data_IF_738714695620
#
_entry.id   IF_738714695620
#
_cell.length_a   1.000
_cell.length_b   1.000
_cell.length_c   1.000
_cell.angle_alpha   90.00
_cell.angle_beta   90.00
_cell.angle_gamma   90.00
#
_symmetry.space_group_name_H-M   'P 1'
#
loop_
_entity.id
_entity.type
_entity.pdbx_description
1 polymer ?
#
# COMPACT_ATOMS: atom_id res chain seq x y z
N UNK A 1 -29.92 -9.68 -14.56
CA UNK A 1 -29.62 -8.17 -13.25
C UNK A 1 -28.23 -8.47 -12.78
N UNK A 2 -27.80 -7.54 -12.73
CA UNK A 2 -26.36 -7.06 -12.44
C UNK A 2 -25.63 -6.20 -10.97
N UNK A 3 -27.06 -6.74 -9.81
CA UNK A 3 -27.06 -5.60 -8.89
C UNK A 3 -26.73 -4.29 -8.75
N UNK A 4 -24.86 -4.31 -7.93
CA UNK A 4 -24.56 -3.18 -7.92
C UNK A 4 -22.97 -3.20 -9.11
N UNK A 5 -23.46 -3.55 -10.25
CA UNK A 5 -22.74 -3.77 -11.30
C UNK A 5 -23.13 -3.04 -12.68
N UNK A 6 -22.19 -2.89 -13.32
CA UNK A 6 -23.04 -2.79 -14.66
C UNK A 6 -23.22 -4.26 -15.76
N UNK A 7 -24.08 -4.27 -16.44
CA UNK A 7 -24.43 -4.97 -17.09
C UNK A 7 -23.54 -4.43 -18.30
N UNK A 8 -22.93 -5.86 -19.19
CA UNK A 8 -22.18 -5.68 -21.04
C UNK A 8 -22.90 -7.10 -20.99
N UNK A 9 -23.29 -6.44 -22.57
CA UNK A 9 -23.61 -7.74 -23.41
C UNK A 9 -22.78 -8.34 -24.44
N UNK A 10 -22.30 -9.39 -24.43
CA UNK A 10 -21.47 -9.88 -25.26
C UNK A 10 -21.94 -10.35 -26.86
N UNK A 11 -21.92 -10.28 -27.48
CA UNK A 11 -22.65 -10.18 -28.99
C UNK A 11 -22.39 -11.43 -29.32
N UNK A 12 -21.35 -12.42 -28.96
CA UNK A 12 -20.94 -14.00 -28.99
C UNK A 12 -21.52 -14.63 -28.65
N UNK A 13 -22.44 -14.83 -27.29
CA UNK A 13 -22.73 -15.57 -26.45
C UNK A 13 -24.20 -15.27 -26.49
N UNK A 14 -24.94 -14.10 -26.84
CA UNK A 14 -26.27 -13.89 -26.42
C UNK A 14 -26.09 -13.75 -24.68
N UNK A 15 -25.00 -13.90 -24.24
CA UNK A 15 -25.27 -13.85 -22.98
C UNK A 15 -24.65 -11.82 -22.37
N UNK A 16 -25.40 -12.17 -21.15
CA UNK A 16 -24.89 -10.51 -20.12
C UNK A 16 -24.12 -10.84 -19.14
N UNK A 17 -22.92 -10.07 -19.24
CA UNK A 17 -21.83 -10.58 -18.25
C UNK A 17 -22.36 -9.17 -17.44
N UNK A 18 -21.73 -9.45 -16.01
CA UNK A 18 -21.15 -8.41 -15.45
C UNK A 18 -20.15 -7.79 -15.01
N UNK A 19 -19.99 -6.41 -15.19
CA UNK A 19 -18.88 -5.80 -14.77
C UNK A 19 -18.95 -5.34 -13.29
N UNK A 20 -18.21 -5.60 -12.18
CA UNK A 20 -18.45 -5.81 -10.94
C UNK A 20 -17.29 -4.41 -10.24
N UNK A 21 -17.98 -3.28 -9.76
CA UNK A 21 -16.93 -1.90 -9.03
C UNK A 21 -16.10 -3.11 -8.15
N UNK A 22 -15.29 -2.64 -7.62
CA UNK A 22 -13.93 -3.17 -6.36
C UNK A 22 -14.30 -3.70 -5.50
N UNK A 23 -15.37 -3.41 -5.01
CA UNK A 23 -15.98 -3.37 -3.43
C UNK A 23 -17.08 -4.51 -3.77
N UNK A 24 -17.46 -5.14 -4.56
CA UNK A 24 -18.07 -6.48 -5.40
C UNK A 24 -17.84 -6.88 -6.06
N UNK A 25 -18.16 -8.53 -6.15
CA UNK A 25 -17.66 -9.47 -6.84
C UNK A 25 -18.30 -10.81 -6.78
N UNK A 26 -18.51 -11.74 -7.74
CA UNK A 26 -19.85 -12.76 -8.46
C UNK A 26 -20.06 -12.69 -9.90
N UNK A 27 -20.65 -13.56 -10.14
CA UNK A 27 -20.98 -13.43 -11.16
C UNK A 27 -22.52 -12.26 -12.10
N UNK A 28 -23.14 -11.47 -11.00
CA UNK A 28 -23.91 -10.60 -10.88
C UNK A 28 -23.25 -9.56 -9.94
N UNK A 29 -22.16 -9.40 -9.27
CA UNK A 29 -21.80 -8.37 -8.23
C UNK A 29 -22.44 -8.72 -6.94
N UNK A 30 -23.22 -9.95 -6.51
CA UNK A 30 -23.75 -9.84 -5.23
C UNK A 30 -22.91 -10.11 -4.73
N UNK A 31 -21.76 -10.48 -4.02
CA UNK A 31 -21.18 -10.62 -3.05
C UNK A 31 -20.18 -9.23 -2.94
N UNK A 32 -20.19 -8.95 -1.06
CA UNK A 32 -19.47 -7.58 -0.82
C UNK A 32 -18.04 -8.04 -0.52
N UNK A 33 -16.71 -7.46 -1.33
CA UNK A 33 -15.65 -7.76 -1.21
C UNK A 33 -14.97 -7.18 0.16
N UNK A 34 -13.97 -8.02 1.21
CA UNK A 34 -13.53 -7.55 2.39
C UNK A 34 -12.68 -6.45 2.04
N UNK A 35 -12.69 -5.79 2.65
CA UNK A 35 -11.96 -4.42 2.35
C UNK A 35 -11.72 -3.46 3.78
N UNK A 36 -10.17 -2.91 3.92
CA UNK A 36 -10.24 -1.78 4.96
C UNK A 36 -10.53 -0.51 3.81
N UNK A 37 -10.84 0.23 4.62
CA UNK A 37 -10.81 1.93 4.60
C UNK A 37 -10.19 2.40 5.48
N UNK A 38 -9.85 3.13 5.51
CA UNK A 38 -8.28 4.07 6.01
C UNK A 38 -8.75 5.59 5.08
N UNK A 39 -8.94 6.50 6.44
CA UNK A 39 -9.06 7.73 6.43
C UNK A 39 -7.54 8.57 6.83
N UNK A 40 -6.81 8.81 6.01
CA UNK A 40 -5.80 9.68 6.47
C UNK A 40 -5.49 10.91 6.66
N UNK A 41 -4.83 11.70 7.68
CA UNK A 41 -4.72 13.13 7.81
C UNK A 41 -3.02 13.06 8.30
N UNK A 42 -2.56 13.54 7.05
CA UNK A 42 -1.13 13.63 7.48
C UNK A 42 -0.56 15.35 7.40
N UNK A 43 0.43 15.77 8.74
CA UNK A 43 1.22 16.47 9.21
C UNK A 43 2.58 16.59 9.31
N UNK A 44 3.41 16.69 7.96
CA UNK A 44 4.75 16.69 7.97
C UNK A 44 5.63 17.88 8.04
N UNK A 45 6.33 18.48 8.77
CA UNK A 45 7.14 19.94 8.74
C UNK A 45 7.58 20.36 7.39
N UNK A 46 8.17 19.38 6.95
CA UNK A 46 8.73 19.80 5.45
C UNK A 46 8.15 20.18 4.54
N UNK A 47 7.47 21.61 4.38
CA UNK A 47 6.48 22.32 3.77
C UNK A 47 6.54 22.52 1.64
N UNK A 48 7.95 22.29 1.62
CA UNK A 48 8.02 22.38 -0.53
C UNK A 48 8.43 20.67 -0.92
N UNK A 49 8.69 19.96 0.41
CA UNK A 49 8.97 18.51 -0.63
C UNK A 49 7.78 17.80 -1.09
N UNK A 50 7.67 16.87 -2.09
CA UNK A 50 6.21 16.20 -2.35
C UNK A 50 6.93 14.89 -1.60
N UNK A 51 6.10 13.99 -0.72
CA UNK A 51 6.01 13.02 -0.41
C UNK A 51 4.83 12.20 -1.44
N UNK A 52 5.26 10.97 -1.70
CA UNK A 52 4.38 10.07 -1.62
C UNK A 52 4.63 8.77 -0.57
N UNK A 53 3.50 8.64 -0.50
CA UNK A 53 2.39 7.94 0.90
C UNK A 53 2.09 6.42 -0.35
N UNK A 54 2.53 5.05 0.10
CA UNK A 54 2.45 4.17 -0.32
C UNK A 54 1.60 2.87 0.94
N UNK A 55 0.15 3.24 1.14
CA UNK A 55 -0.42 2.53 2.09
C UNK A 55 -1.01 0.98 1.03
N UNK A 56 -0.27 0.07 2.40
CA UNK A 56 -0.44 -1.43 1.91
C UNK A 56 -1.11 -2.19 3.18
N UNK A 57 -2.20 -3.32 3.53
CA UNK A 57 -2.44 -4.28 4.39
C UNK A 57 -1.69 -5.41 3.38
N UNK A 58 -1.01 -5.80 4.68
CA UNK A 58 0.43 -6.76 4.70
C UNK A 58 0.18 -7.68 5.60
N UNK A 59 0.33 -9.24 5.19
CA UNK A 59 0.43 -10.29 6.54
C UNK A 59 1.41 -10.44 7.30
N UNK A 60 0.91 -11.45 8.29
CA UNK A 60 2.59 -11.76 9.22
C UNK A 60 3.57 -12.23 7.86
N UNK A 61 3.77 -12.65 6.56
CA UNK A 61 4.71 -13.21 6.20
C UNK A 61 5.31 -11.53 5.13
N UNK A 62 4.64 -10.78 5.52
CA UNK A 62 5.19 -9.38 4.54
C UNK A 62 4.67 -9.49 2.87
N UNK A 63 3.33 -10.06 2.99
CA UNK A 63 2.54 -10.12 1.58
C UNK A 63 2.10 -9.25 1.32
N UNK A 64 2.11 -8.29 0.48
CA UNK A 64 1.17 -7.19 -0.23
C UNK A 64 -0.11 -7.84 -0.77
N UNK A 65 -1.44 -7.41 -0.24
CA UNK A 65 -2.30 -7.64 -0.67
C UNK A 65 -2.54 -6.93 -1.96
N UNK A 66 -2.82 -5.69 -1.92
CA UNK A 66 -3.43 -4.23 -2.75
C UNK A 66 -2.41 -3.35 -2.08
N UNK A 67 -2.47 -1.86 -2.74
CA UNK A 67 -1.61 -1.07 -2.50
C UNK A 67 -2.37 0.07 -3.04
N UNK A 68 -2.56 0.94 -2.47
CA UNK A 68 -3.05 2.81 -2.99
C UNK A 68 -1.81 3.64 -2.91
N UNK A 69 -1.49 4.71 -3.36
CA UNK A 69 -0.58 5.81 -3.44
C UNK A 69 -1.63 6.88 -3.40
N UNK A 70 -0.60 8.04 -2.35
CA UNK A 70 -1.18 9.36 -2.16
C UNK A 70 -0.01 10.67 -2.20
N UNK A 71 0.18 11.27 -2.84
CA UNK A 71 1.19 12.46 -3.12
C UNK A 71 0.47 13.13 -2.05
N UNK A 72 1.37 13.92 -1.37
CA UNK A 72 1.23 14.96 -0.51
C UNK A 72 2.28 16.15 -0.32
N UNK A 73 1.97 17.20 -0.28
CA UNK A 73 2.62 18.51 -0.23
C UNK A 73 2.08 19.41 0.87
N UNK A 74 2.68 19.63 2.25
CA UNK A 74 2.49 20.08 3.66
C UNK A 74 2.01 21.37 3.23
N UNK A 75 2.18 22.57 2.49
CA UNK A 75 1.47 23.51 1.93
C UNK A 75 0.30 23.61 1.21
N UNK A 76 0.16 22.70 0.88
CA UNK A 76 -1.23 22.17 0.09
C UNK A 76 -2.63 21.76 0.78
N UNK A 77 -1.90 20.44 1.41
CA UNK A 77 -2.61 19.40 1.72
C UNK A 77 -2.58 19.10 3.55
N UNK A 78 -2.26 19.73 4.19
CA UNK A 78 -2.04 19.64 5.97
C UNK A 78 -3.56 19.54 6.53
N UNK A 79 -4.55 19.91 5.53
CA UNK A 79 -5.49 20.17 6.16
C UNK A 79 -6.47 18.63 5.39
N UNK A 80 -6.06 18.17 4.75
CA UNK A 80 -6.53 17.30 3.34
C UNK A 80 -6.57 16.17 4.70
N UNK A 81 -8.13 15.28 3.94
CA UNK A 81 -8.17 13.98 4.36
C UNK A 81 -8.18 12.73 2.87
N UNK A 82 -7.04 12.27 3.26
CA UNK A 82 -7.65 10.99 2.17
C UNK A 82 -7.76 9.90 2.41
N UNK A 83 -8.88 9.34 1.77
CA UNK A 83 -10.09 8.11 1.93
C UNK A 83 -9.45 7.19 0.75
N UNK A 84 -8.96 6.20 1.37
CA UNK A 84 -8.56 5.12 0.80
C UNK A 84 -9.20 3.72 1.01
N UNK A 85 -9.43 2.70 -0.20
CA UNK A 85 -9.59 1.43 0.13
C UNK A 85 -9.13 0.56 -0.51
N UNK A 86 -8.68 -0.33 1.01
CA UNK A 86 -7.81 -1.31 0.69
C UNK A 86 -8.40 -2.62 0.18
N UNK A 87 -8.28 -3.65 -0.74
CA UNK A 87 -8.37 -5.00 -0.86
C UNK A 87 -7.47 -6.27 -0.50
N UNK A 88 -8.23 -6.94 0.12
CA UNK A 88 -7.35 -8.13 0.47
C UNK A 88 -7.17 -9.25 -0.88
N UNK A 89 -6.39 -9.88 -1.05
CA UNK A 89 -6.04 -10.69 -2.64
C UNK A 89 -6.98 -11.39 -2.36
N UNK A 90 -6.84 -12.43 -1.19
CA UNK A 90 -8.53 -13.77 -1.39
C UNK A 90 -9.66 -13.31 -1.06
N UNK A 91 -10.40 -13.81 -1.45
CA UNK A 91 -11.99 -13.63 -1.17
C UNK A 91 -12.97 -14.93 -0.98
N UNK A 92 -12.71 -15.24 0.23
CA UNK A 92 -13.22 -14.45 1.43
C UNK A 92 -11.39 -14.36 2.00
N UNK A 93 -11.00 -13.43 2.85
CA UNK A 93 -9.76 -13.29 3.19
C UNK A 93 -9.74 -14.38 4.48
N UNK A 94 -8.25 -14.72 4.65
CA UNK A 94 -8.01 -15.90 5.34
C UNK A 94 -8.44 -15.77 7.31
N UNK A 95 -9.27 -16.28 7.41
CA UNK A 95 -9.94 -15.33 9.30
C UNK A 95 -8.79 -15.72 10.08
N UNK A 96 -7.80 -16.94 10.00
CA UNK A 96 -6.60 -17.35 10.89
C UNK A 96 -5.77 -16.16 10.90
N UNK A 97 -5.38 -15.21 9.43
CA UNK A 97 -4.53 -14.61 9.30
C UNK A 97 -4.40 -13.30 10.16
N UNK A 98 -3.25 -12.64 10.81
CA UNK A 98 -3.37 -11.52 11.29
C UNK A 98 -3.07 -10.79 10.56
N UNK A 99 -3.59 -9.41 9.90
CA UNK A 99 -2.93 -8.11 9.46
C UNK A 99 -2.92 -7.00 9.84
N UNK A 100 -1.91 -6.38 8.82
CA UNK A 100 -1.40 -5.06 9.20
C UNK A 100 -0.91 -4.30 8.05
N UNK A 101 -0.96 -2.41 8.51
CA UNK A 101 -1.20 -1.64 7.49
C UNK A 101 0.05 -1.21 7.66
N UNK A 102 0.23 -1.50 6.71
CA UNK A 102 2.25 -1.19 6.21
C UNK A 102 2.50 0.28 5.30
N UNK A 103 2.84 1.99 6.00
CA UNK A 103 2.24 3.28 4.98
C UNK A 103 4.31 3.19 4.76
N UNK A 104 4.67 3.07 3.81
CA UNK A 104 5.78 3.72 3.69
C UNK A 104 5.91 5.35 2.48
N UNK A 105 6.50 6.10 3.20
CA UNK A 105 6.98 7.08 2.79
C UNK A 105 8.51 7.49 1.88
N UNK A 106 7.92 8.26 0.33
CA UNK A 106 8.81 8.15 -0.07
C UNK A 106 9.54 9.78 0.06
N UNK A 107 10.32 11.06 -0.53
CA UNK A 107 10.80 11.62 -0.73
C UNK A 107 10.99 11.97 -2.53
N UNK A 108 9.51 12.52 -3.16
CA UNK A 108 9.39 12.19 -4.62
C UNK A 108 10.22 13.10 -5.38
N UNK A 109 10.69 14.14 -4.94
CA UNK A 109 11.78 14.95 -5.51
C UNK A 109 12.93 14.54 -5.53
N UNK A 110 13.34 13.69 -4.47
CA UNK A 110 14.56 13.09 -4.59
C UNK A 110 14.22 11.36 -5.14
N UNK A 111 13.35 10.82 -5.29
CA UNK A 111 12.95 9.46 -5.12
C UNK A 111 13.89 9.05 -4.17
N UNK A 112 13.97 8.91 -3.05
CA UNK A 112 14.46 8.31 -1.92
C UNK A 112 13.38 7.89 -1.19
N UNK A 113 13.82 6.67 -0.54
CA UNK A 113 12.84 5.82 0.31
C UNK A 113 13.16 6.98 2.00
N UNK A 114 12.59 7.23 2.83
CA UNK A 114 12.20 7.85 3.93
C UNK A 114 12.28 7.25 5.10
N UNK A 115 10.64 6.80 5.49
CA UNK A 115 10.73 6.11 6.10
C UNK A 115 8.86 4.75 6.20
N UNK A 116 8.79 4.41 6.97
CA UNK A 116 7.83 3.36 6.94
C UNK A 116 7.20 3.04 8.61
N UNK A 117 5.76 3.13 8.34
CA UNK A 117 4.93 2.90 9.77
C UNK A 117 4.17 1.52 9.40
N UNK A 118 3.55 1.36 10.84
CA UNK A 118 3.33 -0.14 10.61
C UNK A 118 2.15 -0.21 11.80
N UNK A 119 0.92 -0.85 11.22
CA UNK A 119 -0.42 -0.91 12.28
C UNK A 119 -1.29 -1.74 12.06
N UNK A 120 -1.97 -2.29 13.68
CA UNK A 120 -2.61 -3.83 13.57
C UNK A 120 -3.66 -3.81 13.35
N UNK A 121 -4.03 -4.30 12.35
CA UNK A 121 -5.57 -4.50 12.09
C UNK A 121 -6.69 -5.18 12.84
N UNK A 122 -7.00 -4.74 13.81
CA UNK A 122 -7.47 -5.59 15.17
C UNK A 122 -8.86 -6.70 14.75
N UNK A 123 -9.63 -6.18 13.87
CA UNK A 123 -10.95 -6.36 13.60
C UNK A 123 -10.87 -7.25 12.32
N UNK A 124 -9.72 -7.91 11.73
CA UNK A 124 -9.79 -9.24 11.37
C UNK A 124 -11.13 -9.88 10.65
N UNK A 125 -12.07 -10.19 11.76
CA UNK A 125 -13.18 -10.72 11.38
C UNK A 125 -14.33 -9.64 10.61
N UNK A 126 -14.02 -8.61 10.39
CA UNK A 126 -15.24 -7.58 9.84
C UNK A 126 -14.95 -7.73 8.47
N UNK A 127 -16.19 -7.79 8.11
CA UNK A 127 -16.11 -7.77 6.16
C UNK A 127 -15.35 -6.06 5.83
N UNK A 128 -15.74 -5.02 6.30
CA UNK A 128 -15.40 -3.76 6.08
C UNK A 128 -14.74 -3.77 7.02
N UNK A 129 -13.81 -3.05 7.63
CA UNK A 129 -12.49 -2.92 8.39
C UNK A 129 -12.54 -1.56 8.55
N UNK A 130 -12.65 -0.33 9.38
CA UNK A 130 -12.21 1.18 9.19
C UNK A 130 -11.24 1.86 9.95
N UNK A 131 -10.50 1.93 9.73
CA UNK A 131 -9.10 2.96 10.22
C UNK A 131 -9.50 4.01 9.94
N UNK A 132 -9.44 5.20 10.82
CA UNK A 132 -8.99 6.70 11.01
C UNK A 132 -7.46 6.92 11.87
N UNK A 133 -6.56 7.44 10.99
CA UNK A 133 -5.50 7.42 11.31
C UNK A 133 -5.10 9.27 11.31
N UNK A 134 -4.31 9.91 11.97
CA UNK A 134 -3.36 11.16 12.01
C UNK A 134 -2.21 10.98 12.25
N UNK A 135 -1.39 11.35 11.41
CA UNK A 135 0.17 11.10 10.86
C UNK A 135 0.97 12.35 11.22
N UNK A 136 1.84 12.44 12.47
CA UNK A 136 2.03 13.64 12.94
C UNK A 136 3.71 13.44 12.41
N UNK A 137 4.72 13.84 11.55
CA UNK A 137 5.94 13.85 11.30
C UNK A 137 7.20 14.68 11.79
N UNK A 138 7.63 14.24 12.67
CA UNK A 138 8.66 15.50 13.67
C UNK A 138 9.94 15.28 12.32
N UNK A 139 11.08 15.88 12.31
CA UNK A 139 12.20 15.83 11.78
C UNK A 139 13.20 15.02 12.84
N UNK A 140 12.71 15.56 13.74
CA UNK A 140 13.49 14.89 15.32
C UNK A 140 13.17 13.35 15.09
N UNK A 141 11.96 12.88 15.11
CA UNK A 141 11.91 11.24 15.21
C UNK A 141 12.43 10.41 13.81
N UNK A 142 13.32 11.61 12.69
CA UNK A 142 13.83 10.29 11.73
C UNK A 142 15.16 10.17 12.27
N UNK A 143 15.95 11.22 12.90
CA UNK A 143 17.27 11.06 13.45
C UNK A 143 17.59 10.92 14.49
N UNK A 144 17.00 10.92 15.21
CA UNK A 144 16.92 9.26 16.15
C UNK A 144 17.08 8.53 16.51
N UNK A 145 18.12 7.00 15.75
CA UNK A 145 18.19 6.01 16.29
C UNK A 145 19.18 5.26 15.53
N UNK A 146 20.65 5.66 15.91
CA UNK A 146 21.50 4.43 15.17
C UNK A 146 21.05 3.11 16.74
N UNK A 147 19.87 2.16 15.84
CA UNK A 147 20.00 0.97 16.47
C UNK A 147 20.85 0.16 15.72
N UNK A 148 21.70 -0.88 16.24
CA UNK A 148 21.69 -2.02 15.65
C UNK A 148 20.67 -2.88 14.99
N UNK A 149 20.80 -3.07 13.68
CA UNK A 149 19.78 -3.75 13.57
C UNK A 149 19.67 -5.31 13.35
N UNK A 150 18.66 -5.90 13.98
CA UNK A 150 18.52 -7.39 14.34
C UNK A 150 18.58 -8.49 12.74
N UNK A 151 18.27 -7.55 12.21
CA UNK A 151 17.70 -8.73 10.89
C UNK A 151 18.88 -8.48 9.87
N UNK A 152 18.91 -10.17 9.42
CA UNK A 152 20.17 -9.45 8.12
C UNK A 152 19.26 -9.69 6.72
N UNK A 153 19.21 -8.17 5.88
CA UNK A 153 18.35 -8.37 5.05
C UNK A 153 19.49 -8.82 3.86
N UNK A 154 19.59 -9.60 2.72
CA UNK A 154 20.17 -10.01 1.73
C UNK A 154 20.47 -9.34 0.89
N UNK A 155 19.28 -8.35 -0.21
CA UNK A 155 19.46 -7.70 -0.75
C UNK A 155 18.89 -6.16 -0.71
N UNK A 156 19.06 -5.70 0.27
CA UNK A 156 18.11 -4.45 0.83
C UNK A 156 18.82 -3.68 2.10
N UNK A 157 18.34 -3.21 2.43
CA UNK A 157 18.52 -2.16 4.12
C UNK A 157 17.71 -2.35 5.09
N UNK A 158 18.30 -2.71 6.77
CA UNK A 158 17.45 -2.83 7.54
C UNK A 158 17.03 -1.31 8.12
N UNK A 159 15.41 -1.16 7.81
CA UNK A 159 14.78 -0.18 8.75
C UNK A 159 14.11 -0.29 9.69
N UNK A 160 13.71 0.58 10.88
CA UNK A 160 13.31 0.22 11.78
C UNK A 160 11.12 1.09 11.62
N UNK A 161 10.61 1.04 11.85
CA UNK A 161 9.49 1.55 11.44
C UNK A 161 9.34 2.67 12.72
N UNK A 162 8.40 3.85 12.40
CA UNK A 162 8.54 5.12 12.97
C UNK A 162 7.71 4.67 14.04
N UNK A 163 6.43 4.11 14.36
CA UNK A 163 5.59 4.43 15.18
C UNK A 163 5.64 3.20 16.13
N UNK A 164 6.48 2.17 15.67
CA UNK A 164 6.61 0.93 16.85
C UNK A 164 8.06 0.39 16.96
N UNK A 165 8.49 -0.40 18.03
CA UNK A 165 9.61 -0.84 17.94
C UNK A 165 9.73 -1.96 17.44
N UNK A 166 9.59 -2.16 15.71
CA UNK A 166 9.74 -3.23 15.09
C UNK A 166 10.94 -2.85 13.53
N UNK A 167 11.51 -3.74 13.07
CA UNK A 167 12.35 -3.77 12.19
C UNK A 167 11.74 -4.37 11.01
N UNK A 168 12.48 -4.07 10.06
CA UNK A 168 11.94 -4.36 8.46
C UNK A 168 13.20 -4.72 7.44
N UNK A 169 13.09 -5.58 6.31
CA UNK A 169 14.10 -5.37 5.42
C UNK A 169 13.33 -4.29 3.85
N UNK A 170 13.99 -3.30 4.04
CA UNK A 170 13.50 -2.73 2.66
C UNK A 170 14.64 -3.18 1.78
N UNK A 171 13.99 -3.77 1.01
CA UNK A 171 14.17 -4.63 -0.39
C UNK A 171 14.77 -3.60 -1.12
N UNK A 172 15.96 -4.12 -2.02
CA UNK A 172 16.55 -3.10 -3.24
C UNK A 172 15.58 -3.63 -4.22
N UNK A 173 15.47 -2.73 -5.37
CA UNK A 173 14.79 -3.17 -6.71
C UNK A 173 15.03 -4.60 -7.55
N UNK A 174 13.81 -4.74 -7.55
CA UNK A 174 13.45 -6.66 -7.89
C UNK A 174 13.71 -7.87 -6.76
N UNK A 175 13.92 -7.33 -5.67
CA UNK A 175 13.92 -8.13 -4.66
C UNK A 175 12.11 -7.99 -3.60
N UNK A 176 12.08 -8.95 -2.61
CA UNK A 176 11.00 -9.21 -1.60
C UNK A 176 11.01 -9.80 -0.61
N UNK A 177 10.02 -9.96 0.45
CA UNK A 177 9.98 -10.75 1.14
C UNK A 177 10.38 -10.42 2.56
N UNK A 178 10.47 -10.77 3.16
CA UNK A 178 10.57 -10.71 4.92
C UNK A 178 12.21 -10.17 5.06
N UNK A 179 13.16 -10.97 4.80
CA UNK A 179 14.50 -10.42 4.35
C UNK A 179 14.91 -10.51 3.15
N UNK A 180 14.23 -10.16 1.95
CA UNK A 180 14.75 -9.73 0.72
C UNK A 180 15.46 -11.14 -0.10
N UNK A 181 14.91 -11.60 -0.08
CA UNK A 181 15.56 -13.06 -0.78
C UNK A 181 14.75 -13.64 -2.16
N UNK A 182 13.37 -13.39 -2.16
CA UNK A 182 12.60 -13.18 -3.70
C UNK A 182 13.00 -12.71 -4.16
N UNK A 183 13.39 -13.02 -5.49
CA UNK A 183 13.61 -12.46 -6.99
C UNK A 183 12.17 -11.82 -7.39
N UNK A 184 11.93 -10.73 -7.39
CA UNK A 184 10.59 -10.35 -8.23
C UNK A 184 11.17 -9.29 -9.79
N UNK A 185 10.00 -9.79 -10.49
CA UNK A 185 10.25 -9.18 -11.83
C UNK A 185 9.50 -7.83 -11.63
N UNK A 186 9.90 -6.77 -11.12
CA UNK A 186 9.20 -5.09 -11.73
C UNK A 186 10.00 -5.11 -12.83
N UNK A 187 8.10 -4.16 -12.83
CA UNK A 187 8.29 -3.38 -14.98
C UNK A 187 8.21 -2.42 -14.84
N UNK A 188 8.41 -1.60 -13.66
CA UNK A 188 8.63 -0.36 -13.57
C UNK A 188 9.96 0.56 -14.44
N UNK A 189 9.46 2.22 -15.14
CA UNK A 189 11.02 2.64 -15.46
C UNK A 189 11.79 2.57 -15.19
N UNK A 190 12.79 2.85 -15.42
CA UNK A 190 14.57 2.99 -14.74
C UNK A 190 14.75 3.78 -13.96
N UNK A 191 13.87 4.99 -14.11
CA UNK A 191 13.86 6.33 -12.72
C UNK A 191 13.16 6.36 -11.52
N UNK A 192 12.12 5.42 -11.80
CA UNK A 192 11.55 4.46 -10.97
C UNK A 192 11.41 3.84 -9.44
N UNK A 193 11.03 4.21 -8.27
CA UNK A 193 10.96 3.02 -7.45
C UNK A 193 10.42 1.87 -7.44
N UNK A 194 10.31 0.62 -7.43
CA UNK A 194 9.13 -0.42 -6.99
C UNK A 194 9.41 -1.03 -5.45
N UNK A 195 8.58 -0.27 -5.36
CA UNK A 195 8.06 -1.24 -4.07
C UNK A 195 7.69 -2.33 -3.91
N UNK A 196 7.31 -3.48 -5.21
CA UNK A 196 7.12 -4.82 -5.41
C UNK A 196 5.91 -4.93 -6.39
N UNK A 197 5.52 -6.25 -6.07
CA UNK A 197 4.69 -6.68 -7.23
C UNK A 197 3.44 -6.83 -6.44
N UNK A 198 1.97 -7.02 -6.87
CA UNK A 198 0.49 -7.38 -6.12
C UNK A 198 0.01 -7.85 -7.54
N UNK A 199 -0.88 -9.23 -7.43
CA UNK A 199 -1.46 -9.70 -8.88
C UNK A 199 -0.76 -9.48 -10.78
N UNK A 200 0.23 -9.99 -10.28
CA UNK A 200 1.03 -9.74 -11.59
C UNK A 200 1.29 -8.17 -11.90
N UNK A 201 0.93 -7.09 -11.43
CA UNK A 201 1.61 -5.57 -11.82
C UNK A 201 2.50 -4.74 -10.65
N UNK A 202 3.39 -4.54 -10.78
CA UNK A 202 4.56 -3.92 -10.37
C UNK A 202 4.07 -2.28 -10.01
N UNK A 203 3.84 -2.46 -8.17
CA UNK A 203 4.17 -1.05 -7.63
C UNK A 203 5.16 -0.35 -8.43
N UNK A 204 4.57 0.88 -8.72
CA UNK A 204 6.25 1.96 -8.96
C UNK A 204 5.17 3.04 -8.44
N UNK A 205 6.76 3.92 -7.98
CA UNK A 205 6.26 5.21 -7.75
C UNK A 205 7.11 6.51 -8.86
N UNK A 206 6.64 7.21 -9.68
CA UNK A 206 7.01 7.51 -10.82
C UNK A 206 7.27 8.92 -10.29
N UNK A 207 8.56 9.54 -11.02
CA UNK A 207 9.00 11.00 -10.39
C UNK A 207 7.89 12.15 -10.86
N UNK A 208 7.68 13.32 -10.34
CA UNK A 208 7.05 14.46 -10.83
C UNK A 208 6.71 14.66 -12.04
N UNK A 209 7.15 14.57 -13.02
CA UNK A 209 6.71 14.72 -14.55
C UNK A 209 6.50 13.50 -15.02
N UNK A 210 6.36 12.31 -14.11
CA UNK A 210 5.88 10.78 -14.70
C UNK A 210 4.62 10.74 -14.12
N UNK A 211 3.71 9.70 -14.91
CA UNK A 211 2.67 8.94 -14.71
C UNK A 211 2.29 7.97 -15.09
N UNK A 212 1.74 6.67 -14.81
CA UNK A 212 1.24 5.68 -15.28
C UNK A 212 1.47 4.17 -14.13
N UNK A 213 1.07 3.28 -14.74
CA UNK A 213 1.61 2.03 -13.98
C UNK A 213 3.35 1.57 -14.09
N UNK A 214 4.15 1.93 -15.12
CA UNK A 214 5.50 1.74 -15.41
C UNK A 214 6.31 2.87 -15.70
#
# INVERSE_FOLDING_TARGET
ICNRGVPVYQNNLNETSCLCPPAYFGHRCQYQSERVGVILQFRVIQWRTVFTFVIMPIDGNTTIHSSEQVDYLSVRDCRKKFDVYLLYSSRPKHINQTFYLRIDIYDKDKMEYYFSMFYLILYSFLPVHRLSLQINVSMLDVTAKLTICPLKCLHGRCQRFLNVDQYFCQCSDGYSGALCTVKNACSCSSDSICVGVVNNRSICICPLDKFGPR
#
